data_IF_517009781220
#
_entry.id   IF_517009781220
#
_cell.length_a   1.000
_cell.length_b   1.000
_cell.length_c   1.000
_cell.angle_alpha   90.00
_cell.angle_beta   90.00
_cell.angle_gamma   90.00
#
_symmetry.space_group_name_H-M   'P 1'
#
loop_
_entity.id
_entity.type
_entity.pdbx_description
1 polymer ?
#
# COMPACT_ATOMS: atom_id res chain seq x y z
N UNK A 1 -9.23 12.73 6.80
CA UNK A 1 -8.01 11.83 6.82
C UNK A 1 -6.89 12.65 6.07
N UNK A 2 -5.80 12.60 6.81
CA UNK A 2 -4.46 12.97 6.63
C UNK A 2 -3.78 11.77 5.94
N UNK A 3 -2.68 12.45 5.24
CA UNK A 3 -1.89 11.64 4.51
C UNK A 3 -1.08 10.73 5.51
N UNK A 4 -0.63 11.53 6.55
CA UNK A 4 -0.03 10.02 8.01
C UNK A 4 -0.83 9.26 8.53
N UNK A 5 -2.11 10.02 8.57
CA UNK A 5 -3.35 8.78 8.82
C UNK A 5 -3.35 7.71 8.10
N UNK A 6 -3.58 7.94 6.65
CA UNK A 6 -3.78 7.42 5.67
C UNK A 6 -2.42 5.75 5.49
N UNK A 7 -1.09 6.61 5.80
CA UNK A 7 -0.25 5.43 5.94
C UNK A 7 0.01 4.49 6.76
N UNK A 8 -0.84 5.23 8.11
CA UNK A 8 -0.96 4.50 9.67
C UNK A 8 -1.96 3.35 9.32
N UNK A 9 -2.95 3.57 8.62
CA UNK A 9 -4.25 2.72 8.68
C UNK A 9 -3.47 1.60 7.86
N UNK A 10 -3.04 1.77 6.13
CA UNK A 10 -2.92 0.90 5.53
C UNK A 10 -1.64 0.18 6.33
N UNK A 11 -0.51 0.37 7.08
CA UNK A 11 0.51 -0.52 7.69
C UNK A 11 -0.48 -1.23 8.59
N UNK A 12 -1.48 -0.85 9.27
CA UNK A 12 -2.28 -2.10 10.37
C UNK A 12 -3.45 -2.75 9.10
N UNK A 13 -4.05 -2.42 8.06
CA UNK A 13 -4.51 -3.12 7.70
C UNK A 13 -3.60 -4.49 7.18
N UNK A 14 -2.50 -4.07 6.96
CA UNK A 14 -1.10 -5.00 6.03
C UNK A 14 -1.19 -6.25 6.58
N UNK A 15 -0.82 -6.76 7.79
CA UNK A 15 -0.61 -7.71 8.85
C UNK A 15 -2.02 -8.39 8.90
N UNK A 16 -2.70 -7.91 8.98
CA UNK A 16 -4.46 -8.70 8.85
C UNK A 16 -4.65 -9.77 7.66
N UNK A 17 -3.66 -9.25 7.14
CA UNK A 17 -3.88 -9.68 5.26
C UNK A 17 -2.93 -10.56 5.29
N UNK A 18 -1.61 -11.11 6.57
CA UNK A 18 -0.71 -11.92 6.24
C UNK A 18 0.72 -11.22 5.36
N UNK A 19 0.49 -9.58 5.42
CA UNK A 19 1.79 -9.05 5.00
C UNK A 19 2.88 -9.00 5.81
N UNK A 20 3.90 -9.23 5.39
CA UNK A 20 5.41 -9.49 6.23
C UNK A 20 6.18 -8.37 6.09
N UNK A 21 7.12 -8.14 6.78
CA UNK A 21 7.71 -6.45 6.74
C UNK A 21 7.31 -5.38 6.28
N UNK A 22 6.03 -5.01 7.26
CA UNK A 22 5.79 -3.65 6.68
C UNK A 22 6.40 -2.11 7.12
N UNK A 23 6.68 -1.47 6.30
CA UNK A 23 7.58 -0.55 6.54
C UNK A 23 6.82 0.56 6.36
N UNK A 24 6.72 1.85 6.65
CA UNK A 24 6.08 3.18 6.62
C UNK A 24 7.84 4.34 6.53
N UNK A 25 7.67 4.53 5.37
CA UNK A 25 8.65 5.52 5.21
C UNK A 25 8.09 6.99 4.77
N UNK A 26 8.81 8.05 5.32
CA UNK A 26 8.43 9.61 5.35
C UNK A 26 9.46 10.03 4.27
N UNK A 27 8.68 10.59 3.10
CA UNK A 27 9.20 11.27 1.68
C UNK A 27 9.22 12.59 1.81
N UNK A 28 8.62 13.38 3.05
CA UNK A 28 8.54 14.67 3.42
C UNK A 28 9.97 15.47 3.30
N UNK A 29 10.24 16.39 1.96
CA UNK A 29 11.94 16.64 2.03
C UNK A 29 12.45 15.84 1.21
N UNK A 30 12.47 14.60 0.45
CA UNK A 30 13.11 13.97 -0.34
C UNK A 30 12.11 14.15 -1.59
N UNK A 31 10.64 14.23 -1.40
CA UNK A 31 9.94 14.01 -2.82
C UNK A 31 8.59 15.06 -2.32
N UNK A 32 8.44 15.61 -3.49
CA UNK A 32 7.21 16.51 -3.29
C UNK A 32 6.18 16.21 -3.95
N UNK A 33 5.85 14.62 -4.64
CA UNK A 33 5.01 13.79 -5.42
C UNK A 33 4.28 13.22 -3.89
N UNK A 34 4.50 12.77 -3.04
CA UNK A 34 4.45 11.96 -2.06
C UNK A 34 4.70 12.00 -0.63
N UNK A 35 3.83 11.79 0.35
CA UNK A 35 4.17 12.71 1.84
C UNK A 35 5.17 10.87 2.58
N UNK A 36 4.48 10.01 1.74
CA UNK A 36 4.39 8.19 3.03
C UNK A 36 4.45 7.37 1.82
N UNK A 37 5.42 6.41 1.95
CA UNK A 37 5.42 5.56 1.13
C UNK A 37 5.07 4.36 2.46
N UNK A 38 3.94 3.24 2.16
CA UNK A 38 4.10 1.99 2.72
C UNK A 38 4.69 0.80 2.04
N UNK A 39 5.38 -0.06 2.17
CA UNK A 39 5.84 -0.60 1.84
C UNK A 39 6.17 -2.41 2.78
N UNK A 40 5.47 -3.12 2.17
CA UNK A 40 5.54 -4.86 2.74
C UNK A 40 5.65 -6.20 1.89
N UNK A 41 5.91 -6.67 2.09
CA UNK A 41 6.52 -8.51 2.07
C UNK A 41 5.40 -9.01 1.80
N UNK A 42 5.07 -10.04 0.59
CA UNK A 42 3.74 -11.17 0.40
C UNK A 42 4.64 -11.94 -0.35
N UNK A 43 4.33 -13.51 0.18
CA UNK A 43 5.52 -14.70 0.61
C UNK A 43 5.01 -15.63 -1.62
N UNK A 44 4.07 -14.83 -1.85
CA UNK A 44 3.58 -15.18 -3.62
C UNK A 44 2.80 -13.68 -4.18
N UNK A 45 2.79 -13.96 -5.35
CA UNK A 45 2.05 -12.84 -5.94
C UNK A 45 0.41 -13.31 -5.92
N UNK A 46 0.17 -14.22 -5.90
CA UNK A 46 -1.18 -14.46 -5.03
C UNK A 46 -1.36 -13.43 -4.06
N UNK A 47 -0.19 -13.67 -2.86
CA UNK A 47 -0.77 -12.91 -1.66
C UNK A 47 -0.82 -11.50 -1.65
N UNK A 48 0.12 -10.95 -2.32
CA UNK A 48 0.61 -9.34 -2.65
C UNK A 48 -0.63 -8.86 -3.07
N UNK A 49 -1.37 -9.63 -4.30
CA UNK A 49 -2.37 -9.81 -4.60
C UNK A 49 -3.93 -9.29 -3.81
N UNK A 50 -3.72 -10.13 -2.99
CA UNK A 50 -4.53 -10.45 -1.87
C UNK A 50 -4.70 -9.27 -0.54
N UNK A 51 -3.72 -8.66 -0.79
CA UNK A 51 -2.83 -7.30 0.21
C UNK A 51 -3.74 -6.66 -0.39
N UNK A 52 -3.24 -6.18 -1.38
CA UNK A 52 -3.90 -4.92 -1.78
C UNK A 52 -4.89 -4.71 -2.55
N UNK A 53 -5.50 -5.82 -2.61
CA UNK A 53 -7.14 -5.56 -2.35
C UNK A 53 -7.52 -5.71 -1.27
N UNK A 54 -7.48 -5.72 -0.04
CA UNK A 54 -7.47 -5.72 0.86
C UNK A 54 -7.51 -5.00 1.50
N UNK A 55 -6.46 -3.70 1.00
CA UNK A 55 -5.60 -2.74 1.26
C UNK A 55 -7.01 -1.54 1.06
N UNK A 56 -7.20 -1.77 -0.52
CA UNK A 56 -8.18 -1.31 -1.13
C UNK A 56 -9.73 -1.19 -0.80
N UNK A 57 -10.37 -2.25 -0.51
CA UNK A 57 -11.03 -2.22 0.39
C UNK A 57 -11.38 -1.41 2.22
N UNK A 58 -10.36 -1.69 2.58
CA UNK A 58 -10.35 -0.67 3.98
C UNK A 58 -10.64 0.35 3.42
N UNK A 59 -9.78 1.33 2.33
CA UNK A 59 -9.62 2.22 1.97
C UNK A 59 -10.85 3.04 1.86
N UNK A 60 -11.97 1.91 0.80
CA UNK A 60 -12.72 2.40 0.34
C UNK A 60 -14.23 2.61 1.26
N UNK A 61 -14.24 2.01 2.62
CA UNK A 61 -14.74 2.52 3.88
C UNK A 61 -14.80 3.71 4.19
N UNK A 62 -14.00 4.54 3.75
CA UNK A 62 -13.54 5.49 4.15
C UNK A 62 -13.93 6.95 3.05
N UNK A 63 -13.77 6.34 2.30
CA UNK A 63 -14.22 7.20 0.77
C UNK A 63 -12.48 7.49 0.04
N UNK A 64 -11.65 6.69 0.43
CA UNK A 64 -10.15 6.95 0.24
C UNK A 64 -9.54 6.19 -0.65
N UNK A 65 -10.44 5.49 -1.55
CA UNK A 65 -10.14 4.25 -2.96
C UNK A 65 -8.51 4.44 -3.28
N UNK A 66 -8.15 3.71 -3.58
CA UNK A 66 -6.44 4.01 -4.64
C UNK A 66 -7.17 4.68 -5.65
N UNK A 67 -5.99 5.90 -5.62
CA UNK A 67 -6.13 6.77 -7.11
C UNK A 67 -5.40 5.69 -8.27
N UNK A 68 -4.36 4.98 -8.22
CA UNK A 68 -3.99 3.96 -8.96
C UNK A 68 -3.36 2.77 -8.59
N UNK A 69 -3.66 1.69 -8.51
CA UNK A 69 -2.95 0.28 -8.28
C UNK A 69 -2.10 -0.31 -9.56
N UNK A 70 -0.62 -0.46 -9.64
CA UNK A 70 -0.04 -1.15 -10.32
C UNK A 70 0.59 -2.62 -10.01
N UNK A 71 1.09 -2.85 -11.24
CA UNK A 71 1.59 -4.47 -10.21
C UNK A 71 0.66 -5.69 -10.31
N UNK A 72 -0.79 -5.74 -10.17
CA UNK A 72 -1.89 -6.61 -10.09
C UNK A 72 -1.78 -7.46 -11.43
N UNK A 73 -1.27 -7.17 -12.64
CA UNK A 73 -1.34 -8.00 -13.77
C UNK A 73 -0.07 -7.52 -14.31
N UNK A 74 1.16 -8.48 -13.82
CA UNK A 74 1.99 -8.98 -15.52
C UNK A 74 3.61 -9.98 -14.46
N UNK A 75 3.76 -11.36 -14.96
CA UNK A 75 4.94 -11.86 -14.39
C UNK A 75 5.74 -11.93 -13.28
N UNK A 76 6.86 -13.00 -13.35
CA UNK A 76 7.24 -13.47 -11.89
C UNK A 76 8.39 -12.61 -11.19
N UNK A 77 8.41 -11.55 -11.15
CA UNK A 77 8.89 -10.22 -10.41
C UNK A 77 8.80 -9.01 -10.21
N UNK A 78 8.41 -8.38 -9.37
CA UNK A 78 8.14 -7.30 -9.65
C UNK A 78 7.46 -6.59 -8.41
N UNK A 79 7.84 -5.64 -7.44
CA UNK A 79 7.64 -4.85 -6.40
C UNK A 79 6.55 -4.04 -6.43
N UNK A 80 5.37 -3.97 -5.94
CA UNK A 80 4.12 -3.08 -6.17
C UNK A 80 4.45 -1.53 -5.27
N UNK A 81 4.73 -0.60 -5.77
CA UNK A 81 5.07 0.81 -5.80
C UNK A 81 3.36 1.66 -5.22
N UNK A 82 2.90 2.26 -4.35
CA UNK A 82 1.83 2.64 -4.07
C UNK A 82 1.92 4.46 -4.20
N UNK A 83 1.65 4.87 -5.35
CA UNK A 83 2.12 6.17 -5.72
C UNK A 83 0.81 7.06 -5.55
N UNK A 84 0.31 7.75 -4.71
CA UNK A 84 -0.52 8.84 -3.61
C UNK A 84 -0.48 9.99 -4.93
N UNK A 85 -1.95 10.34 -5.01
CA UNK A 85 -2.51 11.82 -5.00
C UNK A 85 -3.55 12.05 -4.19
#
# INVERSE_FOLDING_TARGET
MDSKEKADLIADAAPERRAENVLVQDMRGISDICNYFVICDGSSTRRVSAIADGISEELDKYNKAPFHVEGKREKPYGSCWITGM
#
